data_IF_793178883646
#
_entry.id   IF_793178883646
#
_cell.length_a   1.000
_cell.length_b   1.000
_cell.length_c   1.000
_cell.angle_alpha   90.00
_cell.angle_beta   90.00
_cell.angle_gamma   90.00
#
_symmetry.space_group_name_H-M   'P 1'
#
loop_
_entity.id
_entity.type
_entity.pdbx_description
1 polymer ?
#
# COMPACT_ATOMS: atom_id res chain seq x y z
N UNK A 1 -1.94 14.09 -22.85
CA UNK A 1 -2.24 13.49 -21.54
C UNK A 1 -3.06 13.77 -20.74
N UNK A 2 -3.90 13.65 -19.76
CA UNK A 2 -5.03 14.08 -19.18
C UNK A 2 -4.22 13.87 -17.00
N UNK A 3 -4.15 14.44 -17.06
CA UNK A 3 -3.97 15.00 -15.37
C UNK A 3 -5.04 13.70 -14.70
N UNK A 4 -4.85 13.14 -13.73
CA UNK A 4 -5.58 12.69 -12.75
C UNK A 4 -6.16 13.48 -11.81
N UNK A 5 -7.39 13.97 -11.63
CA UNK A 5 -7.57 14.74 -10.61
C UNK A 5 -7.83 14.22 -9.45
N UNK A 6 -7.69 15.29 -8.27
CA UNK A 6 -7.64 14.98 -6.73
C UNK A 6 -9.15 14.08 -6.96
N UNK A 7 -9.68 13.24 -6.08
CA UNK A 7 -10.86 12.67 -6.01
C UNK A 7 -11.46 13.47 -4.18
N UNK A 8 -10.46 13.23 -3.48
CA UNK A 8 -10.15 12.70 -2.23
C UNK A 8 -9.07 13.05 -1.57
N UNK A 9 -9.17 13.63 -0.05
CA UNK A 9 -7.64 13.73 0.37
C UNK A 9 -8.11 12.86 1.89
N UNK A 10 -7.48 11.83 2.38
CA UNK A 10 -7.66 11.05 3.32
C UNK A 10 -6.87 11.40 4.12
N UNK A 11 -7.14 11.60 5.69
CA UNK A 11 -5.44 11.84 6.50
C UNK A 11 -6.19 10.08 7.30
N UNK A 12 -5.38 9.52 7.23
CA UNK A 12 -4.40 8.12 8.04
C UNK A 12 -4.93 7.93 9.76
N UNK A 13 -5.91 7.17 10.07
CA UNK A 13 -6.17 7.01 11.28
C UNK A 13 -5.55 5.96 12.00
N UNK A 14 -5.17 7.07 13.75
CA UNK A 14 -4.34 6.01 14.58
C UNK A 14 -5.20 4.75 14.66
N UNK A 15 -4.65 3.70 14.40
CA UNK A 15 -5.10 2.26 15.03
C UNK A 15 -4.18 1.24 15.77
N UNK A 16 -4.83 0.37 16.23
CA UNK A 16 -4.17 -0.69 17.50
C UNK A 16 -4.24 -2.38 16.26
N UNK A 17 -3.21 -2.71 15.66
CA UNK A 17 -3.20 -4.40 15.51
C UNK A 17 -2.20 -5.23 16.17
N UNK A 18 -2.57 -6.63 15.86
CA UNK A 18 -1.52 -7.63 16.17
C UNK A 18 -1.64 -6.97 17.43
N UNK A 19 -0.26 -7.14 18.36
CA UNK A 19 -0.25 -7.80 19.59
C UNK A 19 -0.16 -6.02 20.51
N UNK A 20 -0.96 -5.32 20.12
CA UNK A 20 -0.77 -3.75 20.25
C UNK A 20 -0.14 -2.95 19.47
N UNK A 21 0.18 -3.21 18.74
CA UNK A 21 1.47 -2.51 17.79
C UNK A 21 0.21 -1.41 17.14
N UNK A 22 0.84 0.34 17.59
CA UNK A 22 0.06 1.32 17.52
C UNK A 22 0.30 1.79 15.58
N UNK A 23 -0.33 2.05 14.53
CA UNK A 23 0.07 2.49 13.47
C UNK A 23 -1.30 3.18 13.34
N UNK A 24 -0.92 3.89 11.89
CA UNK A 24 -1.93 5.05 10.86
C UNK A 24 -2.42 3.85 9.55
N UNK A 25 -3.94 3.87 9.58
CA UNK A 25 -4.61 3.08 9.09
C UNK A 25 -5.19 4.14 8.16
N UNK A 26 -4.13 4.28 6.81
CA UNK A 26 -4.85 4.64 5.36
C UNK A 26 -6.24 4.59 5.43
N UNK A 27 -6.70 3.07 4.83
CA UNK A 27 -7.62 2.47 4.39
C UNK A 27 -7.85 1.26 4.83
N UNK A 28 -9.05 0.58 4.73
CA UNK A 28 -9.09 -0.81 5.10
C UNK A 28 -10.87 -1.58 4.93
N UNK A 29 -11.16 -1.61 6.01
CA UNK A 29 -12.26 -2.70 5.94
C UNK A 29 -13.57 -1.49 5.62
N UNK A 30 -14.32 -1.97 4.32
CA UNK A 30 -14.91 -1.13 4.10
C UNK A 30 -14.99 -0.33 2.91
N UNK A 31 -14.08 0.02 2.47
CA UNK A 31 -13.00 0.75 1.28
C UNK A 31 -12.81 0.05 0.48
N UNK A 32 -13.38 -1.50 0.16
CA UNK A 32 -13.03 -2.26 -0.83
C UNK A 32 -13.41 -1.48 -2.50
N UNK A 33 -14.07 -1.16 -2.78
CA UNK A 33 -14.58 -1.00 -3.99
C UNK A 33 -14.21 0.37 -4.50
N UNK A 34 -13.86 1.19 -3.63
CA UNK A 34 -12.73 2.30 -4.18
C UNK A 34 -11.05 1.89 -4.56
N UNK A 35 -10.55 0.85 -3.45
CA UNK A 35 -9.47 1.07 -3.48
C UNK A 35 -9.05 -0.62 -4.24
N UNK A 36 -9.98 -1.48 -4.38
CA UNK A 36 -9.97 -2.13 -5.69
C UNK A 36 -8.41 -2.46 -6.56
N UNK A 37 -7.54 -2.91 -7.23
CA UNK A 37 -7.81 -4.22 -6.26
C UNK A 37 -6.99 -3.95 -4.50
N UNK A 38 -6.43 -3.08 -4.40
CA UNK A 38 -6.09 -3.12 -2.45
C UNK A 38 -7.09 -2.96 -1.87
N UNK A 39 -6.69 -3.79 -0.40
CA UNK A 39 -7.64 -3.91 0.80
C UNK A 39 -7.30 -2.76 1.79
N UNK A 40 -5.92 -2.37 1.43
CA UNK A 40 -5.37 -2.12 3.34
C UNK A 40 -4.29 -1.60 2.91
N UNK A 41 -3.65 -0.17 3.55
CA UNK A 41 -3.07 0.23 3.84
C UNK A 41 -2.64 0.58 4.91
N UNK A 42 -1.29 0.03 5.84
CA UNK A 42 -0.84 0.44 7.00
C UNK A 42 0.23 0.94 7.03
N UNK A 43 0.52 2.30 7.53
CA UNK A 43 1.56 2.68 8.21
C UNK A 43 2.38 2.82 9.68
N UNK A 44 3.07 1.86 9.94
CA UNK A 44 3.80 0.89 11.42
C UNK A 44 4.78 2.18 11.82
N UNK A 45 5.21 3.28 11.21
CA UNK A 45 6.22 3.91 11.47
C UNK A 45 6.05 4.56 13.02
N UNK A 46 6.84 4.55 13.64
CA UNK A 46 6.90 4.55 15.18
C UNK A 46 8.44 4.42 15.32
N UNK A 47 8.34 5.47 16.51
CA UNK A 47 9.87 5.95 16.94
C UNK A 47 9.93 5.03 18.39
N UNK A 48 8.75 4.74 18.99
CA UNK A 48 8.60 4.55 20.46
C UNK A 48 8.73 2.66 20.33
N UNK A 49 9.67 2.16 21.03
CA UNK A 49 9.67 0.83 20.90
C UNK A 49 8.27 0.16 21.49
N UNK A 50 8.31 0.79 22.74
CA UNK A 50 7.03 0.25 23.55
C UNK A 50 5.55 0.23 22.84
N UNK A 51 5.44 0.94 21.56
CA UNK A 51 4.32 1.45 20.65
C UNK A 51 3.94 -0.08 19.38
N UNK A 52 4.82 -0.79 19.22
CA UNK A 52 5.49 -1.62 18.47
C UNK A 52 6.45 -2.99 18.28
N UNK A 53 6.97 -3.24 19.36
CA UNK A 53 7.48 -4.71 20.09
C UNK A 53 6.90 -5.72 20.18
N UNK A 54 5.65 -5.57 20.67
CA UNK A 54 4.75 -6.76 20.54
C UNK A 54 4.52 -7.36 19.62
N UNK A 55 4.59 -6.54 18.40
CA UNK A 55 4.92 -7.30 17.17
C UNK A 55 3.15 -8.13 16.74
N UNK A 56 3.05 -8.86 15.69
CA UNK A 56 1.90 -9.77 15.13
C UNK A 56 2.27 -11.13 15.07
N UNK A 57 2.26 -11.27 16.38
CA UNK A 57 2.23 -13.20 16.85
C UNK A 57 1.40 -14.01 15.52
N UNK A 58 1.62 -15.58 15.86
CA UNK A 58 1.13 -16.27 15.17
C UNK A 58 -0.70 -15.73 14.47
N UNK A 59 -0.27 -15.51 13.00
CA UNK A 59 -2.39 -15.50 12.87
C UNK A 59 -2.05 -15.81 10.94
N UNK A 60 -3.13 -16.21 10.87
CA UNK A 60 -3.22 -17.02 9.60
C UNK A 60 -3.57 -15.36 8.38
N UNK A 61 -3.30 -15.71 7.43
CA UNK A 61 -4.10 -15.20 5.78
C UNK A 61 -4.30 -15.99 4.75
N UNK A 62 -5.48 -15.79 3.99
CA UNK A 62 -6.06 -16.21 3.20
C UNK A 62 -6.39 -15.34 1.91
N UNK A 63 -6.37 -15.90 0.86
CA UNK A 63 -7.23 -15.37 -0.33
C UNK A 63 -6.33 -13.81 -0.50
N UNK A 64 -5.58 -13.44 -0.40
CA UNK A 64 -4.80 -11.99 -0.33
C UNK A 64 -3.24 -12.27 -0.59
N UNK A 65 -2.89 -11.06 -0.85
CA UNK A 65 -1.30 -11.09 -0.84
C UNK A 65 -1.14 -9.58 -0.01
N UNK A 66 0.14 -9.93 0.81
CA UNK A 66 1.07 -9.25 1.49
C UNK A 66 1.88 -8.57 1.60
N UNK A 67 2.25 -7.20 1.99
CA UNK A 67 3.17 -6.47 0.89
C UNK A 67 4.01 -5.79 2.51
N UNK A 68 4.85 -5.81 2.52
CA UNK A 68 5.70 -5.38 4.05
C UNK A 68 6.69 -4.52 2.64
N UNK A 69 6.91 -3.11 3.36
CA UNK A 69 8.26 -2.76 3.12
C UNK A 69 8.44 -1.81 4.22
N UNK A 70 10.05 -2.23 4.16
CA UNK A 70 11.03 -1.79 5.77
C UNK A 70 11.67 -0.34 5.20
N UNK A 71 11.61 1.08 5.86
CA UNK A 71 12.53 1.67 5.69
C UNK A 71 13.47 2.13 6.77
N UNK A 72 13.07 1.69 7.75
CA UNK A 72 13.97 2.02 9.22
C UNK A 72 13.93 0.60 9.79
N UNK A 73 14.54 -0.09 11.15
CA UNK A 73 14.63 -1.14 12.06
C UNK A 73 14.56 -2.35 10.50
N UNK A 74 14.22 -3.10 11.44
CA UNK A 74 13.93 -4.35 10.88
C UNK A 74 12.64 -5.12 11.05
N UNK A 75 12.26 -6.22 10.81
CA UNK A 75 11.17 -7.51 10.79
C UNK A 75 11.42 -8.95 10.62
N UNK A 76 11.84 -9.34 11.39
CA UNK A 76 11.89 -10.76 11.77
C UNK A 76 10.07 -11.56 11.48
N UNK A 77 10.22 -12.74 10.64
CA UNK A 77 9.32 -13.05 9.89
C UNK A 77 9.94 -14.84 10.06
N UNK A 78 8.59 -15.23 10.10
CA UNK A 78 8.60 -16.78 10.31
C UNK A 78 7.06 -17.33 9.86
N UNK A 79 6.83 -18.52 8.95
CA UNK A 79 5.72 -19.25 8.80
C UNK A 79 5.60 -20.14 9.21
N UNK A 80 4.35 -21.00 8.85
CA UNK A 80 3.64 -22.87 8.84
C UNK A 80 4.35 -23.43 7.94
N UNK A 81 5.19 -23.01 7.16
CA UNK A 81 5.34 -23.64 5.71
C UNK A 81 7.11 -23.87 6.18
N UNK A 82 7.70 -23.27 7.10
CA UNK A 82 9.09 -23.48 7.46
C UNK A 82 10.06 -22.56 6.90
N UNK A 83 9.39 -21.17 6.41
CA UNK A 83 10.31 -20.06 6.07
C UNK A 83 10.27 -19.26 7.25
N UNK A 84 12.05 -18.58 7.25
CA UNK A 84 12.06 -17.44 7.95
C UNK A 84 13.03 -16.74 7.88
N UNK A 85 13.43 -15.54 7.98
CA UNK A 85 13.67 -14.42 7.47
C UNK A 85 13.71 -12.98 8.32
N UNK A 86 14.54 -11.96 7.97
CA UNK A 86 14.82 -10.68 8.45
C UNK A 86 15.05 -9.96 7.65
N UNK A 87 13.51 -8.92 6.89
CA UNK A 87 13.31 -7.54 6.74
C UNK A 87 14.48 -6.27 7.02
N UNK A 88 15.13 -5.33 6.43
CA UNK A 88 15.84 -4.47 6.99
C UNK A 88 15.61 -3.48 6.35
N UNK A 89 16.34 -2.60 6.31
CA UNK A 89 15.97 -0.90 5.89
C UNK A 89 16.14 -1.07 4.26
N UNK A 90 14.86 -0.69 3.32
CA UNK A 90 14.69 -0.91 1.74
C UNK A 90 14.36 -2.17 1.70
N UNK A 91 14.57 -3.52 2.06
CA UNK A 91 13.80 -4.51 1.86
C UNK A 91 12.33 -4.14 1.46
N UNK A 92 11.91 -5.22 0.77
CA UNK A 92 10.36 -5.80 0.79
C UNK A 92 10.38 -7.18 0.73
N UNK A 93 9.22 -7.71 1.00
CA UNK A 93 8.66 -8.82 1.26
C UNK A 93 7.36 -8.53 0.69
N UNK A 94 7.20 -9.63 -0.45
CA UNK A 94 5.87 -9.92 -0.92
C UNK A 94 5.23 -11.67 -0.86
N UNK A 95 3.94 -11.35 -0.17
CA UNK A 95 3.99 -12.85 0.03
C UNK A 95 2.21 -13.05 -0.49
N UNK A 96 1.89 -13.80 -1.50
CA UNK A 96 0.78 -14.38 -1.46
C UNK A 96 0.16 -15.88 -1.00
N UNK A 97 -0.43 -15.03 0.43
CA UNK A 97 -1.19 -16.16 1.37
C UNK A 97 -1.94 -17.19 0.61
N UNK A 98 -2.55 -16.88 -0.43
CA UNK A 98 -3.60 -18.00 -0.97
C UNK A 98 -4.35 -18.79 -0.62
N UNK A 99 -4.26 -20.37 -0.42
CA UNK A 99 -4.81 -20.81 0.16
C UNK A 99 -4.73 -21.64 1.15
N UNK A 100 -4.08 -20.43 1.92
CA UNK A 100 -3.64 -20.40 3.56
C UNK A 100 -2.83 -20.47 4.29
N UNK A 101 -2.05 -19.79 4.99
CA UNK A 101 -0.97 -19.54 5.79
C UNK A 101 -1.12 -18.89 7.10
N UNK A 102 -0.33 -19.92 7.96
CA UNK A 102 -0.19 -19.14 9.53
C UNK A 102 1.42 -18.24 9.35
N UNK A 103 1.31 -17.18 9.75
CA UNK A 103 3.26 -16.38 9.97
C UNK A 103 2.88 -15.72 11.20
N UNK A 104 4.14 -14.85 11.60
CA UNK A 104 4.25 -13.80 12.48
C UNK A 104 5.10 -13.25 11.76
N UNK A 105 5.13 -11.45 12.33
CA UNK A 105 6.13 -10.82 12.22
C UNK A 105 6.51 -10.50 13.55
N UNK A 106 7.84 -9.92 13.67
CA UNK A 106 8.09 -9.12 14.72
C UNK A 106 9.14 -8.21 14.65
N UNK A 107 8.78 -6.95 14.91
CA UNK A 107 9.42 -5.77 14.02
C UNK A 107 10.21 -5.34 15.46
N UNK A 108 11.56 -5.15 15.02
CA UNK A 108 12.82 -4.85 15.66
C UNK A 108 13.19 -3.33 15.73
N UNK A 109 13.36 -2.09 16.43
CA UNK A 109 13.81 -0.75 16.02
C UNK A 109 15.57 -0.56 15.72
N UNK A 110 15.69 0.59 14.56
CA UNK A 110 17.19 0.51 14.64
C UNK A 110 17.89 1.28 15.78
N UNK A 111 18.89 1.53 16.05
CA UNK A 111 19.59 2.22 16.74
C UNK A 111 18.76 3.76 17.55
N UNK A 112 17.91 4.00 16.96
CA UNK A 112 17.30 5.59 17.60
C UNK A 112 16.03 5.15 17.73
N UNK A 113 15.89 3.71 18.10
CA UNK A 113 14.29 2.81 18.71
C UNK A 113 13.25 2.63 17.48
N UNK A 114 13.81 3.34 16.06
CA UNK A 114 12.59 4.01 14.77
C UNK A 114 12.41 1.98 14.08
N UNK A 115 11.31 2.07 14.04
CA UNK A 115 10.22 0.77 13.11
C UNK A 115 9.79 1.69 12.02
N UNK A 116 10.04 1.74 10.71
CA UNK A 116 9.46 2.81 10.03
C UNK A 116 9.13 1.72 8.92
N UNK A 117 7.93 1.31 8.44
CA UNK A 117 7.64 1.28 7.27
C UNK A 117 5.90 0.49 6.87
N UNK A 118 5.51 -0.25 5.54
CA UNK A 118 4.24 0.07 5.44
C UNK A 118 3.71 -1.72 5.16
N UNK A 119 2.44 -1.33 5.23
CA UNK A 119 2.04 -2.81 5.19
C UNK A 119 0.84 -2.26 4.31
N UNK A 120 1.04 -3.41 3.02
CA UNK A 120 -0.32 -3.05 1.77
C UNK A 120 -0.76 -4.41 1.51
N UNK A 121 -2.28 -4.43 1.43
CA UNK A 121 -2.50 -5.73 1.10
C UNK A 121 -3.08 -5.62 -0.12
N UNK A 122 -3.57 -6.74 -0.88
CA UNK A 122 -3.75 -6.76 -2.74
C UNK A 122 -4.77 -7.24 -2.71
N UNK A 123 -5.49 -7.83 -2.88
CA UNK A 123 -6.83 -8.89 -3.45
C UNK A 123 -6.03 -9.96 -4.84
N UNK A 124 -6.85 -11.13 -4.40
CA UNK A 124 -6.55 -11.79 -5.44
C UNK A 124 -8.07 -12.28 -6.11
N UNK A 125 -7.90 -12.26 -7.46
CA UNK A 125 -9.25 -12.64 -7.92
C UNK A 125 -9.70 -14.19 -7.55
N UNK A 126 -11.03 -14.46 -8.04
CA UNK A 126 -11.52 -15.94 -7.02
C UNK A 126 -10.76 -17.10 -7.98
N UNK A 127 -10.13 -16.95 -9.07
CA UNK A 127 -9.41 -17.86 -9.89
C UNK A 127 -8.68 -18.30 -8.99
N UNK A 128 -7.33 -17.16 -8.09
CA UNK A 128 -6.38 -17.34 -7.55
C UNK A 128 -6.16 -17.25 -6.23
N UNK A 129 -7.27 -17.44 -5.36
CA UNK A 129 -7.60 -17.29 -3.81
C UNK A 129 -7.31 -18.38 -3.12
N UNK A 130 -7.46 -19.80 -3.91
CA UNK A 130 -7.03 -21.18 -3.44
C UNK A 130 -5.92 -21.55 -3.83
N UNK A 131 -4.90 -20.88 -4.76
CA UNK A 131 -3.23 -21.13 -4.95
C UNK A 131 -2.25 -20.94 -4.16
N UNK A 132 -1.37 -21.80 -4.53
CA UNK A 132 -0.67 -22.21 -3.47
C UNK A 132 0.50 -21.21 -2.83
N UNK A 133 0.59 -21.08 -1.77
CA UNK A 133 1.60 -19.31 -0.76
C UNK A 133 2.76 -19.56 -1.45
N UNK A 134 3.50 -18.48 -1.27
CA UNK A 134 4.54 -18.29 -2.11
C UNK A 134 5.25 -16.71 -1.29
N UNK A 135 6.35 -17.12 -1.49
CA UNK A 135 7.37 -15.73 -0.83
C UNK A 135 8.46 -15.06 -2.10
N UNK A 136 8.58 -13.77 -1.89
CA UNK A 136 9.21 -12.56 -2.85
C UNK A 136 9.84 -12.00 -1.69
N UNK A 137 10.95 -12.61 -1.28
CA UNK A 137 12.18 -11.38 -0.19
C UNK A 137 12.86 -11.00 -1.64
N UNK A 138 12.63 -9.54 -0.91
CA UNK A 138 13.20 -8.83 -2.23
C UNK A 138 14.81 -7.88 -1.24
N UNK A 139 15.89 -7.99 -1.18
CA UNK A 139 16.92 -7.01 -0.59
C UNK A 139 16.66 -5.69 -1.39
N UNK A 140 16.90 -4.59 -0.70
CA UNK A 140 17.24 -3.36 -1.18
C UNK A 140 17.82 -3.10 -2.31
N UNK A 141 18.61 -3.79 -2.30
CA UNK A 141 19.50 -3.55 -3.83
C UNK A 141 19.59 -4.23 -4.62
N UNK A 142 18.29 -5.19 -4.49
CA UNK A 142 17.80 -5.84 -6.28
C UNK A 142 16.16 -4.86 -6.52
N UNK A 143 15.76 -3.52 -5.29
CA UNK A 143 15.15 -2.49 -5.67
C UNK A 143 15.06 -1.60 -7.01
N UNK A 144 15.26 -1.61 -8.19
CA UNK A 144 15.85 -0.44 -9.33
C UNK A 144 15.21 1.17 -8.75
N UNK A 145 16.72 1.89 -8.98
CA UNK A 145 16.31 2.73 -8.46
C UNK A 145 16.35 4.00 -9.69
N UNK A 146 15.54 4.75 -9.99
CA UNK A 146 15.26 5.75 -11.47
C UNK A 146 15.56 7.08 -11.07
N UNK A 147 16.57 7.70 -11.58
CA UNK A 147 16.76 9.31 -10.70
C UNK A 147 16.53 9.93 -12.25
N UNK A 148 15.42 11.06 -12.41
CA UNK A 148 15.40 11.76 -13.30
C UNK A 148 16.33 13.04 -13.64
N UNK A 149 16.16 13.94 -14.39
CA UNK A 149 17.34 14.95 -14.40
C UNK A 149 16.72 16.44 -13.97
N UNK A 150 15.58 16.21 -13.03
CA UNK A 150 15.47 17.18 -12.10
C UNK A 150 15.75 16.81 -10.86
N UNK A 151 16.27 15.25 -10.84
CA UNK A 151 16.62 15.07 -9.60
C UNK A 151 15.67 14.04 -8.87
N UNK A 152 14.18 14.01 -9.51
CA UNK A 152 13.38 12.96 -8.95
C UNK A 152 13.72 11.74 -9.15
N UNK A 153 13.71 11.09 -7.82
CA UNK A 153 13.96 9.53 -7.72
C UNK A 153 12.26 8.94 -7.44
N UNK A 154 12.70 7.50 -8.48
CA UNK A 154 11.62 6.45 -8.25
C UNK A 154 12.18 5.04 -7.85
N UNK A 155 12.12 4.32 -6.52
CA UNK A 155 12.16 3.04 -6.31
C UNK A 155 10.95 2.39 -6.70
N UNK A 156 11.30 1.06 -7.69
CA UNK A 156 10.32 0.55 -8.25
C UNK A 156 10.00 -0.85 -7.50
N UNK A 157 9.17 -1.12 -6.56
CA UNK A 157 9.22 -2.17 -5.87
C UNK A 157 8.34 -3.22 -6.73
N UNK A 158 7.11 -2.46 -7.47
CA UNK A 158 6.90 -3.35 -8.43
C UNK A 158 6.15 -2.96 -9.70
N UNK A 159 6.09 -3.57 -10.44
CA UNK A 159 5.63 -2.92 -11.98
C UNK A 159 6.61 -2.18 -13.21
N UNK A 160 6.16 -2.02 -14.27
CA UNK A 160 7.22 -1.11 -14.85
C UNK A 160 7.36 0.30 -14.83
N UNK A 161 8.01 1.03 -14.87
CA UNK A 161 8.03 2.74 -14.69
C UNK A 161 9.51 3.24 -15.20
N UNK A 162 9.35 4.20 -16.23
CA UNK A 162 9.94 5.28 -17.00
C UNK A 162 11.01 3.90 -17.55
N UNK A 163 10.93 2.79 -18.03
CA UNK A 163 11.83 1.72 -18.85
C UNK A 163 12.49 0.79 -17.87
N UNK A 164 12.40 0.85 -16.71
CA UNK A 164 12.98 -0.25 -15.93
C UNK A 164 11.39 -1.08 -14.91
N UNK A 165 11.83 -2.13 -14.86
CA UNK A 165 11.01 -3.39 -14.24
C UNK A 165 11.29 -3.16 -12.84
N UNK A 166 10.20 -3.54 -11.89
CA UNK A 166 10.12 -3.84 -10.12
C UNK A 166 10.50 -5.26 -10.14
N UNK A 167 11.21 -5.85 -9.15
CA UNK A 167 11.70 -7.03 -9.24
C UNK A 167 10.58 -8.21 -8.79
N UNK A 168 9.60 -7.63 -8.17
CA UNK A 168 8.27 -8.69 -8.21
C UNK A 168 7.64 -8.59 -9.44
N UNK A 169 7.34 -10.18 -9.25
CA UNK A 169 6.81 -10.27 -10.62
C UNK A 169 5.57 -11.36 -10.56
N UNK A 170 4.53 -12.25 -11.30
CA UNK A 170 3.63 -12.77 -11.28
C UNK A 170 2.72 -12.97 -10.17
N UNK A 171 2.14 -11.52 -10.14
CA UNK A 171 1.13 -11.24 -9.31
C UNK A 171 -0.12 -10.45 -10.18
N UNK A 172 -1.39 -10.85 -9.55
CA UNK A 172 -2.37 -10.94 -9.80
C UNK A 172 -2.85 -9.37 -9.99
N UNK A 173 -3.62 -8.57 -10.26
CA UNK A 173 -4.09 -7.23 -10.80
C UNK A 173 -3.20 -6.24 -11.27
N UNK A 174 -1.81 -6.55 -11.88
CA UNK A 174 -0.71 -5.93 -12.37
C UNK A 174 -0.59 -4.24 -11.39
N UNK A 175 -0.32 -4.75 -10.38
CA UNK A 175 -0.02 -3.36 -9.66
C UNK A 175 0.93 -2.81 -10.01
N UNK A 176 0.86 -1.35 -9.84
CA UNK A 176 2.50 -0.20 -9.66
C UNK A 176 2.25 -0.09 -8.35
N UNK A 177 3.88 -0.56 -7.72
CA UNK A 177 4.04 -0.16 -6.42
C UNK A 177 5.38 1.01 -6.25
N UNK A 178 5.22 2.22 -6.06
CA UNK A 178 6.65 3.25 -6.07
C UNK A 178 6.75 3.99 -4.96
N UNK A 179 7.88 3.86 -4.49
CA UNK A 179 8.42 5.04 -3.87
C UNK A 179 9.02 6.17 -4.31
N UNK A 180 8.54 7.39 -4.04
CA UNK A 180 8.17 8.10 -5.22
C UNK A 180 9.27 9.62 -4.53
N UNK A 181 10.50 10.32 -4.37
CA UNK A 181 11.30 11.49 -3.94
C UNK A 181 11.12 12.77 -4.62
N UNK A 182 10.06 13.79 -4.71
CA UNK A 182 10.55 15.23 -5.73
C UNK A 182 11.06 15.81 -4.86
N UNK A 183 12.06 16.43 -5.25
CA UNK A 183 13.02 17.81 -4.60
C UNK A 183 12.15 18.92 -4.62
N UNK A 184 12.74 20.22 -3.52
CA UNK A 184 11.62 21.21 -3.19
C UNK A 184 11.62 22.18 -4.09
N UNK A 185 10.33 22.49 -4.14
CA UNK A 185 9.88 23.46 -5.45
C UNK A 185 9.39 23.08 -6.87
N UNK A 186 10.16 21.33 -6.74
CA UNK A 186 9.37 21.13 -8.62
C UNK A 186 8.21 20.51 -8.78
N UNK A 187 7.90 20.38 -9.72
CA UNK A 187 6.50 20.39 -10.26
C UNK A 187 7.22 19.03 -10.86
N UNK A 188 6.10 17.88 -11.12
CA UNK A 188 6.36 16.48 -11.26
C UNK A 188 5.20 15.87 -11.90
N UNK A 189 5.17 15.14 -13.07
CA UNK A 189 3.94 14.60 -13.70
C UNK A 189 4.94 13.10 -13.87
N UNK A 190 3.86 12.09 -13.38
CA UNK A 190 4.21 10.94 -13.21
C UNK A 190 2.84 10.15 -14.14
N UNK A 191 3.05 8.92 -15.03
CA UNK A 191 2.21 8.27 -15.60
C UNK A 191 1.80 7.52 -14.64
N UNK A 192 0.20 7.26 -15.18
CA UNK A 192 -0.64 5.94 -14.61
C UNK A 192 -1.10 6.09 -15.67
N UNK A 193 -1.42 4.86 -15.94
CA UNK A 193 -2.71 4.10 -16.98
C UNK A 193 -4.40 4.50 -16.23
N UNK A 194 -4.91 4.72 -17.52
CA UNK A 194 -5.91 5.81 -17.27
C UNK A 194 -7.02 3.75 -16.86
N UNK A 195 -6.89 2.75 -16.96
CA UNK A 195 -7.64 1.74 -17.02
C UNK A 195 -6.95 0.94 -15.32
N UNK A 196 -6.69 2.39 -14.36
CA UNK A 196 -6.10 1.62 -13.08
C UNK A 196 -6.62 2.46 -11.92
N UNK A 197 -7.04 1.55 -10.88
CA UNK A 197 -7.26 2.75 -9.79
C UNK A 197 -5.80 2.99 -9.17
N UNK A 198 -5.62 3.82 -8.21
CA UNK A 198 -4.28 5.26 -8.38
C UNK A 198 -4.66 5.72 -6.68
N UNK A 199 -3.94 5.66 -5.94
CA UNK A 199 -3.88 6.65 -4.86
C UNK A 199 -2.04 6.94 -4.61
N UNK A 200 -1.95 7.85 -3.98
CA UNK A 200 -0.79 8.71 -3.31
C UNK A 200 -0.62 8.71 -1.78
N UNK A 201 0.29 8.05 -0.99
CA UNK A 201 0.26 7.99 0.41
C UNK A 201 1.73 9.14 0.65
N UNK A 202 1.17 10.17 1.29
CA UNK A 202 2.63 10.71 1.98
C UNK A 202 2.66 10.80 3.42
N UNK A 203 4.35 10.50 3.16
CA UNK A 203 4.65 10.00 3.79
C UNK A 203 5.97 10.83 4.52
N UNK A 204 6.37 11.74 3.98
CA UNK A 204 7.57 12.78 4.20
C UNK A 204 7.08 14.12 3.01
N UNK A 205 7.76 15.07 4.12
CA UNK A 205 7.51 16.30 3.70
C UNK A 205 5.80 16.57 3.40
N UNK A 206 5.68 17.41 2.05
CA UNK A 206 4.28 18.08 1.85
C UNK A 206 4.43 18.56 0.11
N UNK A 207 3.35 18.09 -0.89
CA UNK A 207 3.26 18.62 -1.74
C UNK A 207 1.65 19.16 -2.28
N UNK A 208 1.66 19.71 -3.42
CA UNK A 208 0.10 20.14 -4.08
C UNK A 208 0.09 19.18 -4.75
N UNK A 209 -1.01 17.87 -4.80
CA UNK A 209 -1.28 17.33 -6.22
C UNK A 209 -2.35 17.81 -6.86
N UNK A 210 -2.35 18.11 -8.16
CA UNK A 210 -3.17 18.93 -9.09
C UNK A 210 -4.25 18.19 -9.64
N UNK A 211 -5.26 18.93 -9.50
CA UNK A 211 -6.81 18.78 -10.21
C UNK A 211 -6.29 18.89 -11.33
N UNK A 212 -7.08 18.40 -12.47
CA UNK A 212 -7.50 18.87 -13.79
C UNK A 212 -8.71 19.71 -14.11
N UNK A 213 -8.17 20.64 -14.99
CA UNK A 213 -9.34 21.89 -15.01
C UNK A 213 -10.36 20.39 -16.05
N UNK A 214 -11.32 20.29 -15.29
CA UNK A 214 -12.31 19.84 -15.81
C UNK A 214 -13.61 20.96 -15.97
N UNK A 215 -14.52 20.84 -17.16
CA UNK A 215 -15.26 21.85 -17.24
C UNK A 215 -16.39 21.19 -16.19
N UNK A 216 -16.44 22.33 -15.23
CA UNK A 216 -17.54 21.91 -14.38
C UNK A 216 -18.93 22.30 -14.68
N UNK A 217 -19.86 21.34 -14.36
CA UNK A 217 -20.86 21.94 -14.13
C UNK A 217 -21.56 22.84 -13.68
N UNK A 218 -22.30 23.61 -13.60
CA UNK A 218 -22.46 24.95 -12.59
C UNK A 218 -22.54 24.53 -11.10
N UNK A 219 -21.35 25.16 -10.57
CA UNK A 219 -21.28 24.12 -9.21
C UNK A 219 -21.52 25.43 -8.07
N UNK A 220 -22.23 25.08 -6.98
CA UNK A 220 -23.00 26.31 -6.19
C UNK A 220 -21.53 26.79 -5.37
N UNK A 221 -21.87 28.39 -4.81
CA UNK A 221 -20.84 28.83 -4.49
C UNK A 221 -20.26 28.30 -3.18
N UNK A 222 -20.26 27.75 -2.53
CA UNK A 222 -20.31 26.34 -1.51
C UNK A 222 -19.34 25.45 -2.00
N UNK A 223 -19.64 24.52 -3.07
CA UNK A 223 -18.92 23.59 -3.64
C UNK A 223 -17.43 24.14 -4.06
N UNK A 224 -17.80 25.13 -4.61
CA UNK A 224 -16.53 25.83 -5.05
C UNK A 224 -15.73 26.27 -4.52
N UNK A 225 -16.02 26.74 -3.17
CA UNK A 225 -15.09 27.28 -1.58
C UNK A 225 -14.85 25.95 -1.24
N UNK A 226 -15.52 25.33 -0.84
CA UNK A 226 -14.87 23.89 -0.30
C UNK A 226 -14.16 23.16 -1.21
N UNK A 227 -14.19 22.99 -2.59
CA UNK A 227 -13.47 22.82 -3.72
C UNK A 227 -11.62 23.19 -3.52
N UNK A 228 -11.79 24.98 -3.55
CA UNK A 228 -10.77 25.54 -3.45
C UNK A 228 -9.74 25.52 -2.54
N UNK A 229 -10.30 25.24 -1.29
CA UNK A 229 -10.32 25.24 0.12
C UNK A 229 -9.05 24.22 0.11
N UNK A 230 -9.99 22.82 -0.03
CA UNK A 230 -9.19 21.73 -0.56
C UNK A 230 -8.14 21.13 -1.40
N UNK A 231 -8.24 22.25 -2.26
CA UNK A 231 -7.18 21.97 -3.60
C UNK A 231 -5.68 23.02 -2.92
N UNK A 232 -6.48 24.20 -2.36
CA UNK A 232 -5.06 24.96 -1.84
C UNK A 232 -3.92 24.50 -0.57
N UNK A 233 -4.19 23.50 0.15
CA UNK A 233 -3.78 22.70 1.32
C UNK A 233 -2.74 22.05 0.23
N UNK A 234 -1.38 22.33 1.31
CA UNK A 234 -0.40 20.94 0.62
C UNK A 234 -0.59 19.86 1.56
N UNK A 235 -0.99 18.88 0.85
CA UNK A 235 -0.88 17.54 1.71
C UNK A 235 0.25 16.97 2.25
N UNK A 236 0.55 17.19 2.99
CA UNK A 236 1.48 16.72 4.34
C UNK A 236 1.55 14.90 4.67
N UNK A 237 2.61 14.64 5.25
CA UNK A 237 2.97 13.49 6.27
C UNK A 237 1.77 12.66 6.65
N UNK A 238 1.71 11.49 6.49
CA UNK A 238 0.22 10.52 6.62
C UNK A 238 -0.82 10.87 6.32
N UNK A 239 -1.23 11.23 5.09
CA UNK A 239 -2.20 11.87 3.89
C UNK A 239 -2.21 10.81 2.95
N UNK A 240 -3.42 10.22 2.27
CA UNK A 240 -3.84 9.62 1.03
C UNK A 240 -4.28 10.40 0.62
N UNK A 241 -3.92 10.85 -1.07
CA UNK A 241 -5.11 11.08 -2.08
C UNK A 241 -5.20 9.89 -2.87
N UNK A 242 -6.35 10.04 -3.05
CA UNK A 242 -7.31 9.47 -3.90
C UNK A 242 -7.67 10.10 -5.73
N UNK A 243 -7.18 9.27 -6.51
CA UNK A 243 -7.25 10.13 -7.85
C UNK A 243 -8.33 9.31 -8.82
N UNK A 244 -9.25 10.33 -9.13
CA UNK A 244 -9.99 9.87 -10.43
C UNK A 244 -9.08 9.20 -11.49
N UNK A 245 -9.83 9.26 -12.71
CA UNK A 245 -9.12 8.31 -13.74
C UNK A 245 -8.72 9.63 -15.16
N UNK A 246 -7.50 9.34 -15.68
CA UNK A 246 -6.44 10.53 -16.07
C UNK A 246 -5.35 9.56 -16.92
N UNK A 247 -4.41 9.87 -17.55
CA UNK A 247 -3.10 9.21 -17.69
C UNK A 247 -1.53 9.84 -16.93
N UNK A 248 -1.84 10.88 -15.94
CA UNK A 248 -1.04 10.93 -15.07
C UNK A 248 -1.63 12.17 -14.04
N UNK A 249 -0.35 11.97 -12.94
CA UNK A 249 -0.62 12.45 -11.58
C UNK A 249 0.71 13.37 -11.72
N UNK A 250 0.28 14.23 -11.16
CA UNK A 250 1.21 15.62 -10.98
C UNK A 250 1.33 15.94 -9.73
N UNK A 251 2.46 16.32 -9.35
CA UNK A 251 2.41 17.30 -7.97
C UNK A 251 3.55 18.19 -8.01
N UNK A 252 3.39 19.29 -7.21
CA UNK A 252 3.91 20.24 -6.80
C UNK A 252 4.63 20.31 -5.58
N UNK A 253 6.32 19.83 -5.07
CA UNK A 253 6.45 19.70 -3.71
C UNK A 253 7.18 20.50 -3.24
N UNK A 254 6.53 20.87 -1.70
CA UNK A 254 6.84 21.81 -0.73
C UNK A 254 8.23 22.35 -0.80
N UNK A 255 8.42 23.43 -0.18
CA UNK A 255 9.81 23.83 0.62
C UNK A 255 10.78 22.83 0.83
N UNK A 256 10.43 21.83 1.25
CA UNK A 256 11.34 20.39 2.30
C UNK A 256 11.51 19.33 0.91
N UNK A 257 10.41 19.61 0.03
CA UNK A 257 9.99 18.11 -1.00
C UNK A 257 9.03 17.65 -0.57
N UNK A 258 8.85 16.63 -1.26
CA UNK A 258 7.78 15.44 -0.85
C UNK A 258 8.31 14.12 -1.54
N UNK A 259 8.11 12.86 -0.46
CA UNK A 259 8.05 11.55 -0.34
C UNK A 259 6.74 11.07 -0.19
N UNK A 260 6.67 10.05 -1.57
CA UNK A 260 5.36 9.39 -0.75
C UNK A 260 5.18 8.21 -1.49
N UNK A 261 4.54 7.31 -1.16
CA UNK A 261 3.96 5.82 -2.02
C UNK A 261 2.87 6.28 -3.41
N UNK A 262 3.73 5.95 -4.45
CA UNK A 262 2.31 6.23 -5.94
C UNK A 262 2.26 4.58 -5.95
N UNK A 263 0.68 3.96 -5.51
CA UNK A 263 -0.12 2.94 -5.81
C UNK A 263 -0.83 2.78 -6.95
N UNK A 264 -0.85 1.86 -7.95
CA UNK A 264 -2.00 1.54 -8.53
C UNK A 264 -1.96 0.40 -9.35
N UNK A 265 -3.14 -0.14 -9.43
CA UNK A 265 -3.76 -1.54 -9.70
C UNK A 265 -4.93 -1.82 -10.81
N UNK A 266 -4.96 -2.93 -11.48
CA UNK A 266 -6.01 -3.08 -12.58
C UNK A 266 -7.54 -3.89 -11.15
N UNK A 267 -8.16 -2.78 -11.52
CA UNK A 267 -9.56 -3.48 -10.46
C UNK A 267 -9.46 -5.00 -11.03
N UNK A 268 -10.53 -5.49 -10.22
CA UNK A 268 -10.86 -7.15 -9.47
C UNK A 268 -12.25 -7.09 -10.36
N UNK A 269 -12.97 -6.38 -9.75
CA UNK A 269 -14.65 -6.16 -10.11
C UNK A 269 -15.00 -7.43 -9.48
N UNK A 270 -14.76 -7.67 -8.64
CA UNK A 270 -15.52 -9.39 -8.14
C UNK A 270 -15.91 -8.86 -6.64
N UNK A 271 -16.84 -9.70 -5.92
CA UNK A 271 -17.43 -9.85 -4.65
C UNK A 271 -16.19 -10.06 -3.72
N UNK A 272 -16.54 -9.15 -2.34
CA UNK A 272 -15.19 -8.96 -1.29
C UNK A 272 -16.27 -9.48 -0.26
N UNK A 273 -15.49 -10.75 0.44
CA UNK A 273 -16.36 -11.43 1.76
C UNK A 273 -14.92 -11.15 2.40
N UNK A 274 -15.28 -10.32 3.47
CA UNK A 274 -14.01 -10.45 4.45
C UNK A 274 -14.04 -10.29 6.28
N UNK A 275 -13.67 -11.30 6.74
CA UNK A 275 -13.30 -10.89 8.11
C UNK A 275 -11.72 -11.33 8.64
N UNK A 276 -11.59 -10.13 9.26
CA UNK A 276 -9.99 -10.15 9.81
C UNK A 276 -9.26 -10.38 8.54
N UNK A 277 -8.24 -11.51 8.95
CA UNK A 277 -6.83 -11.92 7.60
C UNK A 277 -7.06 -12.66 6.86
N UNK A 278 -8.69 -13.08 7.06
CA UNK A 278 -9.32 -13.69 5.36
C UNK A 278 -9.99 -12.83 5.37
N UNK A 279 -9.80 -13.29 3.47
CA UNK A 279 -10.80 -12.31 2.32
C UNK A 279 -10.65 -13.45 1.37
N UNK A 280 -12.31 -13.86 1.17
CA UNK A 280 -12.71 -14.64 0.25
C UNK A 280 -13.92 -13.37 -0.95
N UNK A 281 -14.27 -14.47 -2.02
CA UNK A 281 -15.64 -13.90 -2.47
C UNK A 281 -16.91 -14.32 -2.24
N UNK A 282 -17.05 -15.56 -1.15
CA UNK A 282 -18.73 -15.40 -0.78
C UNK A 282 -18.19 -15.72 0.84
N UNK A 283 -19.50 -15.35 1.46
CA UNK A 283 -19.70 -15.34 2.45
C UNK A 283 -19.66 -17.18 3.33
N UNK A 284 -19.91 -18.15 2.62
CA UNK A 284 -20.01 -19.46 2.30
C UNK A 284 -18.66 -19.98 2.45
N UNK A 285 -17.51 -19.28 1.23
CA UNK A 285 -15.85 -19.44 1.28
C UNK A 285 -15.90 -19.01 2.76
N UNK A 286 -16.02 -17.73 3.26
CA UNK A 286 -15.23 -17.01 4.65
C UNK A 286 -15.67 -18.45 5.80
N UNK A 287 -17.25 -18.46 5.65
CA UNK A 287 -17.15 -19.76 6.84
C UNK A 287 -17.02 -20.88 6.86
N UNK A 288 -16.41 -21.41 5.42
CA UNK A 288 -15.47 -22.71 5.62
C UNK A 288 -14.28 -22.66 5.69
N UNK A 289 -13.57 -21.19 5.20
CA UNK A 289 -12.22 -20.95 6.39
C UNK A 289 -12.08 -20.61 7.45
N UNK A 290 -13.14 -20.05 7.65
CA UNK A 290 -13.16 -20.15 9.16
C UNK A 290 -13.19 -21.63 9.95
N UNK A 291 -13.75 -22.74 9.49
CA UNK A 291 -14.41 -23.60 9.71
C UNK A 291 -12.79 -24.55 9.44
N UNK A 292 -12.08 -24.52 8.32
CA UNK A 292 -11.15 -25.35 7.99
C UNK A 292 -9.85 -24.93 9.85
N UNK A 293 -9.70 -23.44 9.88
CA UNK A 293 -8.99 -22.75 11.05
C UNK A 293 -9.56 -23.39 12.19
N UNK A 294 -10.76 -23.82 12.62
CA UNK A 294 -10.91 -24.19 14.16
C UNK A 294 -10.41 -25.80 14.07
N UNK A 295 -10.74 -26.58 12.63
CA UNK A 295 -10.48 -27.68 12.92
C UNK A 295 -8.97 -28.42 12.79
N UNK A 296 -7.76 -27.28 12.17
CA UNK A 296 -6.41 -27.61 12.21
C UNK A 296 -6.67 -28.12 10.93
N UNK A 297 -7.14 -27.57 10.07
CA UNK A 297 -7.13 -28.44 8.17
C UNK A 297 -6.82 -27.14 7.37
N UNK A 298 -6.40 -25.76 7.77
CA UNK A 298 -6.45 -24.71 6.98
C UNK A 298 -5.19 -24.53 6.35
N UNK A 299 -4.27 -25.17 6.68
CA UNK A 299 -2.86 -25.21 5.81
C UNK A 299 -3.19 -26.60 5.13
N UNK A 300 -3.48 -25.71 3.33
CA UNK A 300 -2.86 -27.08 2.81
C UNK A 300 -1.42 -27.49 2.15
N UNK A 301 -1.70 -28.88 2.06
CA UNK A 301 -0.01 -29.21 1.89
C UNK A 301 -0.34 -30.11 0.56
#
# INVERSE_FOLDING_TARGET
MSIRPVQRIIRAKPTIEGAGVKLQRAFGFGDTAEFDPFLLLDDFRNDRPEDYRAGFPWHPHRGIETITYVLAGTVEHGDSLGNRGTLGAGDVQWMTAGSGILHQEMPHGDVRGRMHGFQLWANLPASLKMTAPRYQDIGAAHVPEVIDDDGTRVRIICGDFWGRRGPVDGIAADPRYLDVTVPAGLRKSLPVETNRHAFAYVFEGAGKFSSASQPFGVLTEKEVADREIRIREQTGNRSLVVFDSGDEVTVEAGEQGVRFLLVSGRPIEEPVAWYGPIVMNTQAELQQAMAELRDGTFIKR
#
